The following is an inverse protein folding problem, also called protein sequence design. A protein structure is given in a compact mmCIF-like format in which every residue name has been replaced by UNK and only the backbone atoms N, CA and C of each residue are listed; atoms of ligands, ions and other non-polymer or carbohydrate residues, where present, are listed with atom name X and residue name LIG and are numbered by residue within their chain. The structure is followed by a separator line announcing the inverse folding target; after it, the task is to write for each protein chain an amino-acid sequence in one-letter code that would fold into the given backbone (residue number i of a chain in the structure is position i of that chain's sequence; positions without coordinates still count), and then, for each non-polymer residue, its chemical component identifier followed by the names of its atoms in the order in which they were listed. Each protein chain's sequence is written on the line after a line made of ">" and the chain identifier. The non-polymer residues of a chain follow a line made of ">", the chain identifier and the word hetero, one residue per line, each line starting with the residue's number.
data_IF_084948239995
#
_entry.id   IF_084948239995
#
_cell.length_a   1.000
_cell.length_b   1.000
_cell.length_c   1.000
_cell.angle_alpha   90.00
_cell.angle_beta   90.00
_cell.angle_gamma   90.00
#
_symmetry.space_group_name_H-M   'P 1'
#
loop_
_entity.id
_entity.type
_entity.pdbx_description
1 polymer ?
#
# COMPACT_ATOMS: atom_id res chain seq x y z
N UNK A 1 2.13 21.08 7.76
CA UNK A 1 3.11 20.37 7.45
C UNK A 1 1.99 19.85 5.68
N UNK A 2 2.46 19.64 4.47
CA UNK A 2 2.07 18.82 3.26
C UNK A 2 2.49 17.30 3.53
N UNK A 3 1.70 17.20 3.00
CA UNK A 3 1.84 15.47 3.37
C UNK A 3 1.38 15.23 1.24
N UNK A 4 2.43 14.36 0.38
CA UNK A 4 1.95 13.88 -0.70
C UNK A 4 2.22 12.67 -0.75
N UNK A 5 1.57 11.70 -0.86
CA UNK A 5 1.75 10.76 -1.48
C UNK A 5 1.08 10.07 -3.10
N UNK A 6 2.41 9.29 -3.44
CA UNK A 6 1.92 8.41 -4.83
C UNK A 6 2.43 6.94 -4.50
N UNK A 7 1.59 5.92 -6.03
CA UNK A 7 1.53 4.79 -5.46
C UNK A 7 1.32 4.07 -6.83
N UNK A 8 2.53 3.21 -6.69
CA UNK A 8 2.67 2.28 -8.28
C UNK A 8 2.90 1.23 -7.93
N UNK A 9 2.04 0.06 -9.18
CA UNK A 9 2.74 -1.25 -9.20
C UNK A 9 3.60 -1.56 -10.28
N UNK A 10 4.41 -2.40 -9.38
CA UNK A 10 5.67 -2.83 -10.49
C UNK A 10 5.64 -4.67 -10.60
N UNK A 11 5.32 -4.41 -11.84
CA UNK A 11 5.20 -6.22 -12.38
C UNK A 11 6.71 -6.52 -13.01
N UNK A 12 7.51 -7.47 -12.93
CA UNK A 12 8.96 -7.40 -13.75
C UNK A 12 9.81 -6.05 -13.63
N UNK A 13 9.17 -5.61 -14.74
CA UNK A 13 10.19 -4.51 -14.63
C UNK A 13 9.60 -3.11 -15.04
N UNK A 14 8.25 -3.38 -15.29
CA UNK A 14 7.10 -2.43 -15.77
C UNK A 14 6.10 -1.74 -15.18
N UNK A 15 5.94 -0.66 -15.23
CA UNK A 15 5.17 0.18 -13.87
C UNK A 15 3.65 -0.02 -14.13
N UNK A 16 2.71 0.10 -13.79
CA UNK A 16 1.42 -0.08 -13.86
C UNK A 16 0.81 0.76 -13.53
N UNK A 17 0.53 2.06 -14.06
CA UNK A 17 0.18 3.08 -13.39
C UNK A 17 -1.82 3.06 -13.19
N UNK A 18 -2.46 3.71 -13.69
CA UNK A 18 -4.04 3.72 -13.50
C UNK A 18 -4.61 3.31 -14.64
N UNK A 19 -5.13 2.43 -14.91
CA UNK A 19 -5.69 1.85 -16.21
C UNK A 19 -6.59 3.31 -16.98
N UNK A 20 -6.66 3.33 -18.12
CA UNK A 20 -7.17 4.28 -19.05
C UNK A 20 -8.55 4.10 -19.42
N UNK A 21 -8.75 2.66 -19.32
CA UNK A 21 -9.96 1.79 -19.85
C UNK A 21 -9.84 0.87 -19.26
N UNK A 22 -11.54 0.01 -19.57
CA UNK A 22 -12.11 -1.34 -18.93
C UNK A 22 -10.62 -2.29 -20.14
N UNK A 23 -10.79 -2.04 -20.95
CA UNK A 23 -9.60 -2.82 -21.61
C UNK A 23 -8.27 -2.42 -21.29
N UNK A 24 -7.84 -1.86 -21.16
CA UNK A 24 -6.18 -1.20 -20.26
C UNK A 24 -6.52 -2.01 -18.63
N UNK A 25 -7.68 -2.28 -18.15
CA UNK A 25 -7.77 -2.60 -16.80
C UNK A 25 -7.88 -3.93 -16.95
N UNK A 26 -8.18 -4.79 -18.10
CA UNK A 26 -8.03 -6.00 -17.73
C UNK A 26 -6.99 -6.73 -18.58
N UNK A 27 -6.24 -6.46 -19.06
CA UNK A 27 -4.64 -6.37 -19.84
C UNK A 27 -4.00 -6.46 -18.35
N UNK A 28 -4.02 -5.66 -17.54
CA UNK A 28 -3.49 -5.23 -16.65
C UNK A 28 -3.77 -6.46 -15.48
N UNK A 29 -4.55 -6.81 -15.06
CA UNK A 29 -5.44 -7.67 -14.51
C UNK A 29 -4.77 -9.26 -14.90
N UNK A 30 -4.70 -9.52 -16.26
CA UNK A 30 -4.14 -10.98 -16.69
C UNK A 30 -2.79 -10.43 -16.52
N UNK A 31 -2.38 -9.24 -16.88
CA UNK A 31 -0.25 -9.61 -16.01
C UNK A 31 -0.23 -10.22 -14.92
N UNK A 32 -0.88 -9.34 -14.04
CA UNK A 32 -0.82 -9.61 -12.60
C UNK A 32 -0.97 -11.23 -12.18
N UNK A 33 -2.19 -11.47 -12.70
CA UNK A 33 -2.52 -12.82 -12.11
C UNK A 33 -1.79 -13.88 -12.21
N UNK A 34 -1.83 -15.31 -11.22
CA UNK A 34 -0.96 -15.96 -10.90
C UNK A 34 0.20 -15.34 -10.25
N UNK A 35 0.83 -13.95 -10.13
CA UNK A 35 2.16 -13.42 -9.98
C UNK A 35 2.35 -12.73 -8.71
N UNK A 36 3.77 -12.62 -8.63
CA UNK A 36 4.36 -11.55 -7.72
C UNK A 36 4.28 -10.22 -8.27
N UNK A 37 3.75 -9.03 -7.57
CA UNK A 37 4.17 -7.84 -7.81
C UNK A 37 4.68 -6.79 -6.85
N UNK A 38 5.30 -6.16 -6.98
CA UNK A 38 5.76 -4.93 -5.56
C UNK A 38 4.89 -3.45 -6.28
N UNK A 39 4.18 -3.01 -5.12
CA UNK A 39 3.38 -2.25 -4.53
C UNK A 39 4.43 -1.09 -3.97
N UNK A 40 4.40 -0.14 -4.16
CA UNK A 40 5.48 0.67 -3.82
C UNK A 40 4.76 2.45 -3.53
N UNK A 41 4.81 2.64 -2.41
CA UNK A 41 4.11 3.94 -2.26
C UNK A 41 5.31 5.01 -1.72
N UNK A 42 5.36 6.39 -2.60
CA UNK A 42 6.00 7.19 -2.51
C UNK A 42 5.70 8.53 -1.58
N UNK A 43 6.52 8.99 -0.48
CA UNK A 43 5.92 9.73 0.80
C UNK A 43 6.58 10.87 0.75
N UNK A 44 6.19 12.36 0.31
CA UNK A 44 6.73 13.49 0.66
C UNK A 44 6.22 14.36 1.77
N UNK A 45 6.88 14.95 2.37
CA UNK A 45 6.75 15.89 3.53
C UNK A 45 7.11 17.23 3.56
N UNK A 46 6.44 18.29 3.53
CA UNK A 46 7.13 19.59 2.85
C UNK A 46 6.78 20.23 4.69
N UNK A 47 7.17 20.98 5.11
CA UNK A 47 7.37 21.67 6.63
C UNK A 47 7.09 22.87 5.75
N UNK A 48 6.99 24.02 7.48
CA UNK A 48 7.47 25.45 7.42
C UNK A 48 8.87 25.56 7.16
N UNK A 49 9.32 26.95 6.91
CA UNK A 49 10.64 26.91 6.20
C UNK A 49 11.65 25.88 5.60
N UNK A 50 10.94 25.37 5.07
CA UNK A 50 11.39 24.18 3.68
C UNK A 50 11.94 23.14 4.26
N UNK A 51 11.47 22.80 5.13
CA UNK A 51 12.69 21.54 6.05
C UNK A 51 11.48 20.31 4.81
N UNK A 52 12.42 19.24 4.44
CA UNK A 52 11.57 18.55 3.46
C UNK A 52 12.03 16.64 4.28
N UNK A 53 11.15 16.06 4.45
CA UNK A 53 11.34 14.24 4.45
C UNK A 53 10.72 13.44 2.99
N UNK A 54 11.47 12.76 2.53
CA UNK A 54 10.83 12.04 1.45
C UNK A 54 11.42 10.46 1.51
N UNK A 55 10.71 9.53 1.46
CA UNK A 55 10.91 7.92 1.84
C UNK A 55 9.77 7.58 0.94
N UNK A 56 9.87 6.39 0.46
CA UNK A 56 9.31 5.08 -0.33
C UNK A 56 9.20 3.76 0.73
N UNK A 57 8.22 3.20 0.34
CA UNK A 57 7.74 1.99 1.49
C UNK A 57 7.64 0.82 -0.02
N UNK A 58 8.15 -0.48 0.32
CA UNK A 58 7.60 -1.32 -0.39
C UNK A 58 7.05 -2.40 0.20
N UNK A 59 6.22 -3.37 -0.25
CA UNK A 59 5.11 -4.55 0.09
C UNK A 59 4.78 -5.18 -1.37
N UNK A 60 5.36 -6.66 -1.13
CA UNK A 60 4.58 -7.77 -1.83
C UNK A 60 3.21 -8.40 -2.14
N UNK A 61 3.00 -8.05 -3.35
CA UNK A 61 1.43 -8.88 -3.51
C UNK A 61 1.62 -10.28 -4.62
N UNK A 62 0.50 -10.66 -3.81
CA UNK A 62 0.73 -12.52 -5.22
C UNK A 62 -0.50 -11.95 -5.15
N UNK A 63 -1.36 -12.27 -6.37
CA UNK A 63 -2.56 -12.13 -7.24
C UNK A 63 -2.84 -14.19 -6.66
N UNK A 64 -4.19 -14.50 -7.26
CA UNK A 64 -4.65 -15.59 -7.46
C UNK A 64 -4.66 -15.98 -9.34
N UNK A 65 -3.85 -17.31 -9.82
CA UNK A 65 -4.33 -17.16 -11.03
C UNK A 65 -5.62 -16.76 -11.93
N UNK A 66 -5.24 -16.26 -12.85
CA UNK A 66 -6.55 -16.14 -13.40
C UNK A 66 -7.96 -17.04 -13.65
N UNK A 67 -8.69 -16.96 -13.13
CA UNK A 67 -10.04 -17.14 -13.48
C UNK A 67 -10.96 -16.33 -14.26
N UNK A 68 -10.89 -16.48 -15.76
CA UNK A 68 -12.00 -15.20 -16.43
C UNK A 68 -13.25 -14.91 -15.79
N UNK A 69 -14.18 -16.23 -15.19
CA UNK A 69 -15.38 -15.01 -14.75
C UNK A 69 -15.23 -14.40 -13.89
N UNK A 70 -14.25 -14.47 -12.60
CA UNK A 70 -13.87 -13.81 -11.91
C UNK A 70 -13.47 -12.20 -12.22
N UNK A 71 -11.93 -12.32 -13.33
CA UNK A 71 -11.60 -11.24 -13.82
C UNK A 71 -12.74 -9.99 -14.65
N UNK A 72 -13.50 -10.62 -15.36
CA UNK A 72 -14.83 -10.08 -15.80
C UNK A 72 -15.94 -9.85 -14.96
N UNK A 73 -16.32 -10.39 -13.57
CA UNK A 73 -17.70 -9.98 -12.85
C UNK A 73 -16.47 -8.53 -11.99
N UNK A 74 -15.51 -8.82 -11.89
CA UNK A 74 -14.50 -7.62 -10.41
C UNK A 74 -14.44 -6.44 -11.78
N UNK A 75 -14.27 -6.84 -13.33
CA UNK A 75 -14.40 -5.32 -13.96
C UNK A 75 -15.41 -4.64 -14.10
N UNK A 76 -17.03 -5.42 -13.94
CA UNK A 76 -18.05 -4.73 -13.87
C UNK A 76 -18.56 -3.77 -12.75
N UNK A 77 -17.55 -4.18 -11.64
CA UNK A 77 -17.99 -3.18 -10.51
C UNK A 77 -17.10 -1.71 -10.55
N UNK A 78 -16.46 -1.73 -12.30
CA UNK A 78 -15.86 -0.32 -12.16
C UNK A 78 -14.73 0.13 -11.43
N UNK A 79 -14.46 -0.75 -10.27
CA UNK A 79 -13.62 -1.28 -9.02
C UNK A 79 -12.13 -0.78 -9.67
N UNK A 80 -11.71 -1.41 -10.92
CA UNK A 80 -10.61 -1.00 -11.36
C UNK A 80 -9.58 -0.29 -11.69
N UNK A 81 -11.04 1.27 -12.25
CA UNK A 81 -10.70 2.26 -12.82
C UNK A 81 -10.27 3.21 -11.80
N UNK A 82 -9.02 3.81 -11.97
CA UNK A 82 -8.38 4.68 -11.05
C UNK A 82 -7.57 4.49 -9.77
N UNK A 83 -7.48 2.94 -10.12
CA UNK A 83 -6.25 2.44 -9.10
C UNK A 83 -5.61 2.21 -9.95
N UNK A 84 -4.24 1.90 -9.28
CA UNK A 84 -2.48 1.61 -9.74
C UNK A 84 -2.63 0.14 -10.06
N UNK A 85 -2.35 -0.33 -10.98
CA UNK A 85 -2.30 -1.89 -11.40
C UNK A 85 -3.97 -2.87 -11.26
N UNK A 86 -4.49 -1.44 -11.76
CA UNK A 86 -6.26 -1.97 -11.64
C UNK A 86 -6.99 -2.60 -10.36
N UNK A 87 -6.25 -2.93 -9.49
CA UNK A 87 -6.83 -3.28 -8.08
C UNK A 87 -7.02 -2.66 -7.02
N UNK A 88 -7.63 -3.07 -5.94
CA UNK A 88 -7.80 -2.19 -4.46
C UNK A 88 -7.83 -3.63 -3.67
N UNK A 89 -7.18 -3.42 -2.53
CA UNK A 89 -6.66 -4.14 -1.50
C UNK A 89 -8.14 -4.46 -0.71
N UNK A 90 -8.88 -3.15 -0.71
CA UNK A 90 -9.66 -2.94 0.12
C UNK A 90 -11.11 -3.61 -0.19
N UNK A 91 -11.58 -3.86 -1.45
CA UNK A 91 -12.85 -3.65 -2.00
C UNK A 91 -13.12 -5.49 -2.44
N UNK A 92 -14.26 -5.38 -3.50
CA UNK A 92 -13.85 -6.07 -4.68
C UNK A 92 -12.49 -7.24 -5.06
N UNK A 93 -11.36 -6.50 -5.29
CA UNK A 93 -10.13 -6.54 -5.78
C UNK A 93 -9.49 -7.45 -4.31
N UNK A 94 -9.70 -7.24 -3.46
CA UNK A 94 -9.07 -8.62 -1.79
C UNK A 94 -9.45 -10.08 -2.64
N UNK A 95 -10.58 -10.26 -3.39
CA UNK A 95 -11.44 -11.21 -3.84
C UNK A 95 -9.89 -11.75 -4.88
N UNK A 96 -8.70 -11.40 -5.23
CA UNK A 96 -8.12 -11.18 -6.44
C UNK A 96 -6.72 -11.56 -5.74
N UNK A 97 -6.48 -11.58 -4.25
CA UNK A 97 -5.14 -11.55 -3.91
C UNK A 97 -5.02 -12.99 -3.02
N UNK A 98 -4.02 -12.89 -3.05
CA UNK A 98 -3.22 -14.96 -3.35
C UNK A 98 -3.17 -14.44 -1.20
N UNK A 99 -2.19 -13.87 -1.62
CA UNK A 99 -1.39 -13.11 -0.37
C UNK A 99 -0.55 -11.71 -0.35
N UNK A 100 0.33 -11.45 0.69
CA UNK A 100 0.69 -10.43 0.64
C UNK A 100 1.94 -10.20 1.66
N UNK A 101 2.82 -9.52 1.61
CA UNK A 101 4.28 -9.37 2.24
C UNK A 101 4.37 -7.86 2.56
N UNK A 102 4.32 -7.09 3.53
CA UNK A 102 5.10 -6.14 4.35
C UNK A 102 3.78 -5.46 4.60
N UNK A 103 3.65 -4.03 4.12
CA UNK A 103 3.08 -2.81 5.31
C UNK A 103 1.52 -2.76 4.05
N UNK A 104 0.37 -3.39 4.69
CA UNK A 104 -0.98 -3.35 4.41
C UNK A 104 -1.07 -1.91 4.12
N UNK A 105 -1.07 -0.93 5.03
CA UNK A 105 -1.54 0.65 4.59
C UNK A 105 -0.61 1.30 3.66
N UNK A 106 0.84 0.60 3.23
CA UNK A 106 1.40 0.85 2.44
C UNK A 106 0.51 0.24 0.90
N UNK A 107 0.17 -0.55 0.84
CA UNK A 107 -0.85 -1.25 -0.72
C UNK A 107 -1.87 -0.36 -0.65
N UNK A 108 -2.55 -0.11 0.34
CA UNK A 108 -3.70 0.78 0.19
C UNK A 108 -3.42 2.30 -0.25
N UNK A 109 -2.20 2.38 -0.54
CA UNK A 109 -1.66 3.76 -0.77
C UNK A 109 -1.06 5.10 0.33
N UNK A 110 -1.21 4.47 2.18
CA UNK A 110 -0.47 5.38 2.31
C UNK A 110 0.41 4.69 3.78
N UNK A 111 1.71 4.32 3.99
CA UNK A 111 2.38 3.88 5.01
C UNK A 111 2.12 4.19 6.43
N UNK A 112 1.17 4.19 6.85
CA UNK A 112 0.62 4.67 7.85
C UNK A 112 1.63 5.06 8.97
N UNK A 113 2.30 4.31 9.47
CA UNK A 113 3.21 4.29 10.60
C UNK A 113 4.84 4.93 10.20
N UNK A 114 5.03 4.43 9.05
CA UNK A 114 6.41 5.70 8.24
C UNK A 114 5.78 6.93 8.14
N UNK A 115 4.55 7.25 7.93
CA UNK A 115 4.05 8.65 7.80
C UNK A 115 4.38 8.79 8.86
N UNK A 116 3.49 8.68 9.71
CA UNK A 116 3.58 9.05 11.12
C UNK A 116 4.68 9.37 11.98
N UNK A 117 5.77 8.19 11.70
CA UNK A 117 7.39 8.95 12.44
C UNK A 117 7.52 10.27 11.61
N UNK A 118 7.23 10.17 10.37
CA UNK A 118 8.22 11.19 9.56
C UNK A 118 7.54 12.20 10.11
N UNK A 119 5.97 12.51 10.08
CA UNK A 119 5.22 13.58 10.69
C UNK A 119 5.64 14.12 11.90
N UNK A 120 6.17 13.08 13.07
CA UNK A 120 6.55 13.51 14.50
C UNK A 120 7.74 13.97 14.03
N UNK A 121 9.09 13.81 13.49
CA UNK A 121 9.93 14.15 13.55
C UNK A 121 10.15 15.89 12.30
N UNK A 122 9.28 15.95 12.07
CA UNK A 122 8.31 17.10 11.66
C UNK A 122 7.83 17.93 12.32
N UNK A 123 7.81 17.63 13.98
CA UNK A 123 7.44 18.30 14.77
C UNK A 123 5.81 18.03 14.74
N UNK A 124 5.20 17.33 14.32
CA UNK A 124 3.98 17.14 14.05
C UNK A 124 3.34 16.62 15.17
N UNK A 125 2.43 16.62 16.20
CA UNK A 125 1.89 16.02 17.15
C UNK A 125 1.00 15.09 16.91
N UNK A 126 0.33 13.93 17.28
CA UNK A 126 -0.46 13.18 16.48
C UNK A 126 -1.11 12.61 17.79
N UNK A 127 -2.57 12.71 18.18
CA UNK A 127 -3.17 12.09 18.87
C UNK A 127 -3.28 10.46 19.37
N UNK A 128 -3.36 10.12 17.97
CA UNK A 128 -3.72 8.40 18.05
C UNK A 128 -2.16 8.07 17.80
N UNK A 129 -1.80 6.46 17.90
CA UNK A 129 -0.62 5.71 17.90
C UNK A 129 -0.96 5.24 16.30
N UNK A 130 -0.11 4.76 15.36
CA UNK A 130 -0.51 4.40 13.68
C UNK A 130 -0.88 2.62 14.01
N UNK A 131 -0.88 2.20 14.92
CA UNK A 131 -1.29 0.89 14.92
C UNK A 131 -3.25 0.67 15.60
N UNK A 132 -3.05 1.62 16.64
CA UNK A 132 -4.35 2.22 16.74
C UNK A 132 -5.65 2.67 15.99
N UNK A 133 -5.03 3.58 15.32
CA UNK A 133 -5.47 4.37 14.07
C UNK A 133 -6.10 3.35 12.92
N UNK A 134 -4.57 2.24 12.75
CA UNK A 134 -5.27 1.32 11.70
C UNK A 134 -6.10 0.06 11.96
N UNK A 135 -5.83 -0.22 13.07
CA UNK A 135 -6.96 -1.23 13.84
C UNK A 135 -8.66 -0.97 13.72
N UNK A 136 -8.87 0.44 13.65
CA UNK A 136 -9.76 1.35 13.56
C UNK A 136 -10.24 1.14 12.44
N UNK A 137 -9.28 1.65 11.56
CA UNK A 137 -9.53 1.95 10.25
C UNK A 137 -9.90 1.01 9.34
N UNK A 138 -9.33 -0.40 9.96
CA UNK A 138 -9.39 -1.71 8.86
C UNK A 138 -10.15 -2.98 9.56
N UNK A 139 -10.22 -3.13 10.82
CA UNK A 139 -11.03 -4.10 12.16
C UNK A 139 -9.81 -5.13 11.97
N UNK A 140 -8.67 -4.90 11.75
CA UNK A 140 -7.41 -5.95 11.84
C UNK A 140 -5.86 -5.46 12.32
N UNK A 141 -5.40 -6.22 13.37
CA UNK A 141 -4.35 -5.65 14.06
C UNK A 141 -2.93 -5.86 12.79
N UNK A 142 -2.61 -4.94 12.43
CA UNK A 142 -1.88 -4.44 11.40
C UNK A 142 -0.71 -5.53 11.64
N UNK A 143 -0.17 -6.64 10.50
CA UNK A 143 0.91 -6.93 10.27
C UNK A 143 2.29 -6.50 11.08
N UNK A 144 2.61 -5.33 10.05
CA UNK A 144 4.12 -4.70 10.75
C UNK A 144 3.99 -4.42 12.22
N UNK A 145 2.92 -4.24 12.58
CA UNK A 145 2.99 -3.93 13.90
C UNK A 145 3.25 -4.80 15.18
N UNK A 146 2.27 -5.66 14.32
CA UNK A 146 3.20 -7.33 15.30
C UNK A 146 4.41 -7.88 14.83
N UNK A 147 4.85 -7.51 13.77
CA UNK A 147 6.23 -8.02 13.72
C UNK A 147 7.37 -7.14 14.21
N UNK A 148 7.35 -5.96 14.17
CA UNK A 148 7.89 -4.81 14.97
C UNK A 148 8.12 -4.99 16.42
N UNK A 149 6.56 -5.48 17.62
CA UNK A 149 6.27 -5.62 18.83
C UNK A 149 7.09 -7.53 19.19
N UNK A 150 7.20 -8.17 18.13
CA UNK A 150 7.42 -9.14 18.14
C UNK A 150 9.40 -9.41 18.24
N UNK A 151 9.81 -8.50 17.49
CA UNK A 151 11.36 -8.15 17.50
C UNK A 151 11.86 -7.29 18.56
N UNK A 152 10.49 -6.79 19.72
CA UNK A 152 11.44 -5.92 21.12
C UNK A 152 11.38 -4.94 20.59
N UNK A 153 10.70 -4.12 19.29
CA UNK A 153 11.28 -2.66 18.34
C UNK A 153 9.48 -2.45 18.82
N UNK A 154 9.44 -1.13 19.50
CA UNK A 154 8.01 -0.77 19.51
C UNK A 154 8.22 0.26 18.50
N UNK A 155 7.41 0.52 17.57
CA UNK A 155 7.14 1.36 16.49
C UNK A 155 7.73 3.04 16.71
N UNK A 156 7.75 3.61 17.99
CA UNK A 156 8.14 4.61 18.09
C UNK A 156 9.10 5.24 17.94
N UNK A 157 10.82 4.27 17.64
CA UNK A 157 11.86 4.73 17.33
C UNK A 157 12.10 5.65 16.24
N UNK A 158 11.06 5.39 15.61
CA UNK A 158 11.02 6.06 14.24
C UNK A 158 12.29 5.38 12.91
N UNK A 159 12.87 4.41 13.38
CA UNK A 159 13.85 3.46 12.57
C UNK A 159 12.98 2.45 11.23
N UNK A 160 13.75 2.77 9.80
CA UNK A 160 12.87 2.28 8.95
C UNK A 160 13.25 0.63 9.11
N UNK A 161 12.19 -0.25 9.05
CA UNK A 161 11.85 -1.36 9.41
C UNK A 161 11.98 -1.66 7.55
N UNK A 162 12.80 -2.59 7.29
CA UNK A 162 12.40 -3.98 6.30
C UNK A 162 10.97 -4.04 7.15
N UNK A 163 10.01 -3.79 6.29
CA UNK A 163 8.55 -4.32 6.01
C UNK A 163 8.47 -5.78 6.16
N UNK A 164 9.88 -6.34 5.41
CA UNK A 164 9.95 -8.10 5.05
C UNK A 164 10.51 -8.92 6.01
N UNK A 165 11.33 -8.46 7.12
CA UNK A 165 12.20 -9.08 8.03
C UNK A 165 10.79 -8.62 9.32
#
# INVERSE_FOLDING_TARGET
>A
VTLGADTLVLVDREVLGKPRDLGHARAMLHRLAGREHIVRTAVALLGVAGRRIGFAVRSRVWTKPADPGSIEAFLATGEPLGKAGAYNIQGAGSALIARYEGCYSNIVGLPLCHAYHALRRMGVVTRHLPEVAFERLYGFTCPAARCAAAQGRILGDGAEYDSWS
#
